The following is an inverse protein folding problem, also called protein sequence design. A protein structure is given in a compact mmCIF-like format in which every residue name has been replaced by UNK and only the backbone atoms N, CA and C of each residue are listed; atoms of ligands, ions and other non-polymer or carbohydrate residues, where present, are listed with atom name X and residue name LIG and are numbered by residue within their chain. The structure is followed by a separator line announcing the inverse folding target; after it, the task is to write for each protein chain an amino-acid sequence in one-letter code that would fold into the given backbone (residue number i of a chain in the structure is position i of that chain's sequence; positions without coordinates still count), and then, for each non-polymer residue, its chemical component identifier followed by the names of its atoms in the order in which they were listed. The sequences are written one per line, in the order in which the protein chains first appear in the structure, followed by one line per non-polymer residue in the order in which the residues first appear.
data_IF_061383382773
#
_entry.id   IF_061383382773
#
_cell.length_a   1.000
_cell.length_b   1.000
_cell.length_c   1.000
_cell.angle_alpha   90.00
_cell.angle_beta   90.00
_cell.angle_gamma   90.00
#
_symmetry.space_group_name_H-M   'P 1'
#
loop_
_entity.id
_entity.type
_entity.pdbx_description
1 polymer ?
#
# COMPACT_ATOMS: atom_id res chain seq x y z
N UNK A 1 2.61 0.20 -5.69
CA UNK A 1 1.59 -0.20 -6.23
C UNK A 1 1.79 -0.92 -7.65
N UNK A 2 1.86 -2.60 -7.40
CA UNK A 2 1.99 -3.25 -8.57
C UNK A 2 0.54 -3.54 -9.60
N UNK A 3 0.70 -2.36 -10.63
CA UNK A 3 -0.63 -2.23 -11.54
C UNK A 3 -0.13 -2.35 -12.82
N UNK A 4 -1.75 -3.18 -13.64
CA UNK A 4 -1.70 -3.06 -14.96
C UNK A 4 -2.34 -2.08 -15.41
N UNK A 5 -2.23 -1.39 -16.11
CA UNK A 5 -2.89 -1.01 -16.96
C UNK A 5 -3.74 -1.21 -18.32
N UNK A 6 -5.11 -1.32 -18.55
CA UNK A 6 -5.40 -1.37 -19.92
C UNK A 6 -6.37 -0.38 -20.36
N UNK A 7 -6.17 -0.01 -21.84
CA UNK A 7 -6.36 1.33 -22.02
C UNK A 7 -6.89 0.99 -23.70
N UNK A 8 -8.29 1.67 -23.84
CA UNK A 8 -9.20 0.92 -25.12
C UNK A 8 -10.61 1.47 -25.41
N UNK A 9 -11.15 1.39 -26.32
CA UNK A 9 -12.75 2.16 -26.63
C UNK A 9 -13.53 0.88 -26.80
N UNK A 10 -13.15 -0.43 -26.85
CA UNK A 10 -13.92 -1.34 -26.28
C UNK A 10 -13.70 -2.03 -25.33
N UNK A 11 -15.40 -2.33 -24.29
CA UNK A 11 -15.22 -2.70 -22.72
C UNK A 11 -14.73 -3.73 -22.84
N UNK A 12 -15.37 -4.43 -23.73
CA UNK A 12 -15.46 -6.27 -23.71
C UNK A 12 -14.15 -6.84 -24.25
N UNK A 13 -13.30 -6.25 -24.99
CA UNK A 13 -11.98 -6.52 -24.98
C UNK A 13 -11.00 -6.28 -23.72
N UNK A 14 -11.09 -5.01 -23.36
CA UNK A 14 -10.83 -4.82 -21.81
C UNK A 14 -10.87 -5.51 -20.74
N UNK A 15 -12.10 -6.15 -20.84
CA UNK A 15 -12.58 -6.95 -19.25
C UNK A 15 -11.91 -8.63 -19.50
N UNK A 16 -12.14 -8.88 -20.81
CA UNK A 16 -11.65 -10.28 -21.76
C UNK A 16 -9.99 -10.35 -21.06
N UNK A 17 -9.68 -9.19 -21.59
CA UNK A 17 -7.96 -8.92 -21.29
C UNK A 17 -7.23 -8.93 -19.88
N UNK A 18 -8.48 -8.53 -19.30
CA UNK A 18 -8.28 -8.10 -17.35
C UNK A 18 -8.50 -9.74 -17.04
N UNK A 19 -9.56 -10.58 -17.47
CA UNK A 19 -9.92 -11.90 -16.71
C UNK A 19 -8.94 -12.77 -17.19
N UNK A 20 -8.36 -12.67 -18.27
CA UNK A 20 -7.13 -13.45 -18.64
C UNK A 20 -5.79 -12.95 -17.59
N UNK A 21 -5.61 -11.50 -17.60
CA UNK A 21 -4.86 -11.30 -16.29
C UNK A 21 -4.56 -12.20 -14.93
N UNK A 22 -6.21 -11.89 -14.40
CA UNK A 22 -6.52 -12.14 -13.57
C UNK A 22 -6.26 -13.71 -13.13
N UNK A 23 -6.86 -14.19 -13.97
CA UNK A 23 -6.64 -15.86 -14.06
C UNK A 23 -5.08 -16.30 -13.45
N UNK A 24 -4.30 -15.43 -14.66
CA UNK A 24 -3.07 -15.60 -14.52
C UNK A 24 -2.58 -15.19 -13.39
N UNK A 25 -2.59 -14.29 -12.80
CA UNK A 25 -2.33 -13.77 -11.77
C UNK A 25 -2.72 -15.28 -10.42
N UNK A 26 -3.76 -15.74 -10.30
CA UNK A 26 -4.41 -16.36 -9.37
C UNK A 26 -3.37 -17.73 -9.29
N UNK A 27 -2.69 -17.78 -10.23
CA UNK A 27 -1.76 -19.59 -10.19
C UNK A 27 -0.50 -19.22 -10.11
N UNK A 28 -0.09 -18.16 -10.17
CA UNK A 28 1.25 -17.45 -10.91
C UNK A 28 2.10 -17.80 -9.35
N UNK A 29 3.50 -18.40 -8.98
CA UNK A 29 4.17 -18.03 -8.08
C UNK A 29 5.41 -18.04 -8.26
N UNK A 30 6.30 -16.94 -7.55
CA UNK A 30 7.70 -16.69 -8.04
C UNK A 30 8.35 -16.27 -6.35
N UNK A 31 9.02 -17.79 -5.79
CA UNK A 31 9.64 -17.57 -4.65
C UNK A 31 10.69 -16.98 -4.24
N UNK A 32 10.93 -16.28 -5.82
CA UNK A 32 12.36 -15.21 -5.65
C UNK A 32 11.58 -14.18 -5.28
N UNK A 33 10.49 -13.69 -5.42
CA UNK A 33 10.20 -12.33 -5.19
C UNK A 33 9.46 -12.48 -4.56
N UNK A 34 9.47 -13.64 -3.26
CA UNK A 34 8.19 -13.92 -2.18
C UNK A 34 6.61 -14.09 -2.72
N UNK A 35 6.55 -14.22 -3.86
CA UNK A 35 5.17 -14.19 -4.92
C UNK A 35 4.63 -15.41 -4.19
N UNK A 36 3.62 -16.22 -3.98
CA UNK A 36 2.86 -17.42 -3.38
C UNK A 36 1.44 -17.51 -3.82
N UNK A 37 0.94 -17.87 -4.66
CA UNK A 37 -0.43 -18.14 -5.05
C UNK A 37 -0.75 -18.71 -4.17
N UNK A 38 -0.52 -19.88 -3.46
CA UNK A 38 -1.10 -20.99 -2.72
C UNK A 38 -0.08 -21.37 -1.48
N UNK A 39 -0.60 -21.26 -0.24
CA UNK A 39 -0.52 -22.11 0.91
C UNK A 39 -1.02 -23.19 0.85
N UNK A 40 -0.46 -24.85 1.34
CA UNK A 40 -1.37 -25.99 0.72
C UNK A 40 -2.53 -25.61 -0.51
N UNK A 41 -4.22 -25.53 0.30
CA UNK A 41 -4.88 -25.14 -0.37
C UNK A 41 -5.50 -23.85 -0.39
N UNK A 42 -5.12 -23.31 0.48
CA UNK A 42 -5.41 -21.63 0.47
C UNK A 42 -4.72 -20.91 -0.06
N UNK A 43 -5.82 -19.98 -1.47
CA UNK A 43 -5.56 -19.42 -2.11
C UNK A 43 -4.67 -17.77 -1.55
N UNK A 44 -4.08 -17.28 -2.14
CA UNK A 44 -3.55 -15.73 -1.52
C UNK A 44 -3.63 -14.83 -2.92
N UNK A 45 -3.95 -14.72 -3.55
CA UNK A 45 -3.95 -14.37 -4.98
C UNK A 45 -5.65 -13.58 -5.41
N UNK A 46 -5.78 -12.18 -5.26
CA UNK A 46 -6.77 -11.08 -5.80
C UNK A 46 -6.22 -9.87 -6.24
N UNK A 47 -6.88 -9.78 -7.42
CA UNK A 47 -7.08 -8.26 -8.11
C UNK A 47 -7.89 -7.26 -7.45
N UNK A 48 -7.42 -6.04 -7.21
CA UNK A 48 -8.60 -4.74 -7.39
C UNK A 48 -8.59 -3.94 -8.94
N UNK A 49 -9.83 -4.70 -9.53
CA UNK A 49 -9.65 -3.30 -10.89
C UNK A 49 -10.88 -1.95 -10.53
N UNK A 50 -9.71 -1.36 -11.07
CA UNK A 50 -10.26 0.18 -11.05
C UNK A 50 -10.69 0.55 -12.53
N UNK A 51 -11.77 1.06 -12.61
CA UNK A 51 -12.38 1.09 -14.10
C UNK A 51 -12.53 2.93 -14.21
N UNK A 52 -12.44 3.31 -15.19
CA UNK A 52 -12.64 4.74 -15.56
C UNK A 52 -12.69 5.27 -16.85
N UNK A 53 -13.53 6.35 -17.07
CA UNK A 53 -13.78 6.82 -18.76
C UNK A 53 -12.59 8.33 -18.91
N UNK A 54 -11.25 8.41 -19.53
CA UNK A 54 -10.39 9.21 -19.47
C UNK A 54 -10.10 9.51 -20.85
N UNK A 55 -10.34 11.11 -21.49
CA UNK A 55 -10.58 11.45 -22.88
C UNK A 55 -11.46 10.47 -23.72
N UNK A 56 -12.08 10.10 -23.44
CA UNK A 56 -12.95 9.21 -24.46
C UNK A 56 -12.58 7.82 -24.61
N UNK A 57 -11.79 7.37 -23.65
CA UNK A 57 -11.43 5.91 -23.44
C UNK A 57 -11.60 5.40 -22.27
N UNK A 58 -11.90 3.85 -22.57
CA UNK A 58 -11.92 3.32 -20.77
C UNK A 58 -10.38 3.10 -20.51
N UNK A 59 -10.20 2.91 -19.68
CA UNK A 59 -9.24 2.59 -18.71
C UNK A 59 -9.30 1.70 -17.60
N UNK A 60 -8.45 0.14 -17.50
CA UNK A 60 -9.12 -0.85 -16.56
C UNK A 60 -7.70 -0.71 -16.06
N UNK A 61 -7.32 -0.56 -14.86
CA UNK A 61 -6.46 -0.50 -13.56
C UNK A 61 -6.62 -1.20 -12.99
N UNK A 62 -5.25 -2.65 -13.43
CA UNK A 62 -5.39 -4.45 -12.76
C UNK A 62 -4.52 -4.32 -11.88
N UNK A 63 -4.88 -4.04 -10.03
CA UNK A 63 -3.86 -3.99 -9.35
C UNK A 63 -3.80 -5.21 -8.89
N UNK A 64 -2.48 -5.69 -8.94
CA UNK A 64 -1.95 -7.13 -8.37
C UNK A 64 -1.91 -7.51 -6.62
N UNK A 65 -2.84 -8.25 -6.33
CA UNK A 65 -2.50 -8.51 -4.65
C UNK A 65 -2.31 -10.34 -4.29
N UNK A 66 -1.43 -9.66 -3.37
CA UNK A 66 -0.91 -11.37 -2.73
C UNK A 66 -1.42 -11.19 -1.30
N UNK A 67 -2.21 -11.77 -0.78
CA UNK A 67 -2.69 -11.80 0.84
C UNK A 67 -2.05 -12.52 1.93
N UNK A 68 -0.78 -13.42 1.08
CA UNK A 68 0.00 -14.79 2.00
C UNK A 68 0.81 -13.69 3.32
N UNK A 69 0.72 -14.72 4.28
CA UNK A 69 1.06 -14.14 5.42
C UNK A 69 2.29 -15.09 5.89
N UNK A 70 3.40 -14.70 6.80
CA UNK A 70 4.42 -15.23 7.19
C UNK A 70 4.53 -15.58 8.72
N UNK A 71 5.45 -16.34 8.80
CA UNK A 71 5.83 -16.02 10.70
C UNK A 71 6.19 -14.52 10.97
N UNK A 72 6.88 -13.79 9.91
CA UNK A 72 7.24 -12.56 10.61
C UNK A 72 6.52 -11.40 10.36
N UNK A 73 5.68 -11.43 9.37
CA UNK A 73 4.25 -10.81 9.06
C UNK A 73 2.69 -11.75 8.74
N UNK A 74 2.36 -11.71 10.10
CA UNK A 74 0.86 -12.33 10.24
C UNK A 74 -0.15 -12.12 9.66
N UNK A 75 -0.03 -10.58 9.80
CA UNK A 75 -1.35 -9.65 8.93
C UNK A 75 -1.04 -9.36 7.31
N UNK A 76 -0.29 -10.40 7.29
CA UNK A 76 0.37 -10.13 5.82
C UNK A 76 1.90 -9.61 5.20
N UNK A 77 2.22 -10.78 3.95
CA UNK A 77 3.85 -10.09 3.29
C UNK A 77 3.27 -8.63 2.87
N UNK A 78 2.61 -8.33 2.01
CA UNK A 78 2.06 -7.08 1.47
C UNK A 78 1.38 -6.38 1.83
N UNK A 79 1.18 -6.07 3.34
CA UNK A 79 0.15 -5.46 3.83
C UNK A 79 1.29 -4.59 5.14
N UNK A 80 0.59 -3.39 5.39
CA UNK A 80 1.45 -2.29 6.63
C UNK A 80 2.25 -3.17 7.74
N UNK A 81 3.66 -3.11 8.02
CA UNK A 81 4.11 -3.34 8.94
C UNK A 81 4.50 -3.09 10.23
N UNK A 82 4.44 -3.70 10.68
CA UNK A 82 4.61 -3.38 12.72
C UNK A 82 5.02 -2.00 12.54
N UNK A 83 6.07 -1.67 12.10
CA UNK A 83 6.67 -0.16 12.25
C UNK A 83 5.77 1.13 11.91
N UNK A 84 4.88 0.58 11.12
CA UNK A 84 4.40 1.42 10.47
C UNK A 84 2.46 1.30 10.91
N UNK A 85 2.02 0.49 11.69
CA UNK A 85 0.80 0.00 12.03
C UNK A 85 0.13 1.01 13.09
N UNK A 86 0.97 1.80 13.56
CA UNK A 86 0.22 3.33 14.55
C UNK A 86 -0.08 4.18 14.32
N UNK A 87 -0.06 4.36 12.51
CA UNK A 87 -0.62 5.41 12.00
C UNK A 87 -1.32 4.41 11.26
N UNK A 88 -1.05 3.12 10.33
CA UNK A 88 -2.10 2.67 9.38
C UNK A 88 -1.90 1.00 9.36
N UNK A 89 -3.24 0.84 10.36
CA UNK A 89 -2.91 -0.98 10.41
C UNK A 89 -3.80 -1.40 9.49
N UNK A 90 -5.19 -0.74 8.92
CA UNK A 90 -6.12 -1.61 8.23
C UNK A 90 -5.71 -2.09 6.79
N UNK A 91 -6.25 -2.15 6.15
CA UNK A 91 -5.91 -2.84 4.37
C UNK A 91 -6.21 -1.56 3.82
N UNK A 92 -5.01 -1.47 2.93
CA UNK A 92 -4.87 -1.25 1.81
C UNK A 92 -5.81 -1.03 0.62
N UNK A 93 -6.90 0.04 0.55
CA UNK A 93 -7.97 -0.03 -0.28
C UNK A 93 -7.87 0.73 -1.23
N UNK A 94 -9.13 1.13 -2.11
CA UNK A 94 -9.10 1.53 -3.60
C UNK A 94 -8.40 2.89 -3.11
N UNK A 95 -8.70 3.84 -2.65
CA UNK A 95 -8.33 5.40 -2.31
C UNK A 95 -6.30 5.17 -2.01
N UNK A 96 -5.94 4.35 -1.35
CA UNK A 96 -4.71 4.25 -1.13
C UNK A 96 -3.80 3.69 -2.55
N UNK A 97 -4.65 2.66 -3.57
CA UNK A 97 -4.41 2.35 -4.94
C UNK A 97 -4.47 3.71 -5.89
N UNK A 98 -4.89 4.37 -5.49
CA UNK A 98 -5.51 5.65 -6.52
C UNK A 98 -3.97 6.73 -6.41
N UNK A 99 -3.24 6.45 -4.87
CA UNK A 99 -2.39 7.40 -4.97
C UNK A 99 -2.94 8.15 -4.15
N UNK A 100 -4.08 8.21 -3.29
CA UNK A 100 -4.62 9.17 -2.16
C UNK A 100 -4.17 8.18 -0.85
N UNK A 101 -4.67 9.24 -0.20
CA UNK A 101 -4.53 8.40 1.73
C UNK A 101 -5.62 9.03 2.38
N UNK A 102 -6.38 8.03 2.78
CA UNK A 102 -7.66 8.43 4.00
C UNK A 102 -6.62 8.39 5.35
N UNK A 103 -6.73 9.69 6.17
CA UNK A 103 -6.55 9.17 7.23
C UNK A 103 -7.97 8.44 8.56
N UNK A 104 -7.45 7.01 8.84
CA UNK A 104 -8.33 6.66 10.09
C UNK A 104 -8.98 7.65 10.70
N UNK A 105 -10.47 7.59 10.92
CA UNK A 105 -10.98 8.16 11.79
C UNK A 105 -10.62 8.62 13.32
N UNK A 106 -10.00 7.50 13.73
CA UNK A 106 -9.58 7.83 15.28
C UNK A 106 -8.06 8.41 15.20
N UNK A 107 -7.46 8.71 14.51
CA UNK A 107 -6.22 9.38 14.07
C UNK A 107 -5.93 10.36 14.53
N UNK A 108 -7.97 11.21 13.95
CA UNK A 108 -7.76 12.65 14.17
C UNK A 108 -7.36 13.69 15.38
N UNK A 109 -8.39 12.33 16.45
CA UNK A 109 -8.25 12.47 18.10
C UNK A 109 -6.71 12.77 18.40
N UNK A 110 -6.13 11.26 18.15
CA UNK A 110 -4.54 10.85 18.99
C UNK A 110 -3.29 11.06 17.74
N UNK A 111 -3.53 12.12 16.71
CA UNK A 111 -2.72 12.94 16.35
C UNK A 111 -2.64 14.39 16.97
N UNK A 112 -3.78 14.98 17.52
CA UNK A 112 -4.00 16.40 18.09
C UNK A 112 -2.96 15.73 19.70
N UNK A 113 -3.10 14.85 20.53
CA UNK A 113 -2.54 14.05 21.01
C UNK A 113 -1.05 14.14 21.35
N UNK A 114 -0.43 14.02 20.26
CA UNK A 114 0.97 13.83 19.47
C UNK A 114 1.25 15.47 19.34
N UNK A 115 0.57 16.64 18.90
CA UNK A 115 0.98 17.48 18.46
C UNK A 115 1.13 18.13 20.24
N UNK A 116 -0.06 18.09 20.85
CA UNK A 116 0.00 18.48 22.43
C UNK A 116 2.04 17.63 22.60
N UNK A 117 2.03 16.69 22.63
CA UNK A 117 3.40 15.47 23.28
C UNK A 117 4.33 16.56 22.64
N UNK A 118 4.17 16.73 21.25
CA UNK A 118 5.41 17.25 20.65
C UNK A 118 5.61 18.52 21.34
N UNK A 119 5.13 19.66 21.14
CA UNK A 119 5.16 20.63 21.82
C UNK A 119 5.64 20.86 23.51
N UNK A 120 5.55 19.50 24.08
CA UNK A 120 5.46 19.38 25.53
C UNK A 120 4.36 20.33 26.57
N UNK A 121 3.17 20.16 26.01
CA UNK A 121 1.78 19.95 26.58
C UNK A 121 1.66 19.03 27.35
N UNK A 122 0.64 19.20 28.21
CA UNK A 122 -0.21 18.05 28.85
C UNK A 122 -0.68 17.36 27.40
N UNK A 123 -0.96 16.13 27.50
CA UNK A 123 -1.60 15.27 26.86
C UNK A 123 -0.99 13.91 27.20
N UNK A 124 -2.40 13.34 26.35
CA UNK A 124 -3.36 11.86 26.55
C UNK A 124 -2.41 10.87 25.37
N UNK A 125 -1.11 11.15 25.04
CA UNK A 125 -0.78 10.66 23.76
C UNK A 125 -0.86 8.91 23.94
N UNK A 126 -1.32 8.39 22.83
CA UNK A 126 -1.22 6.61 23.09
C UNK A 126 0.14 6.03 23.05
N UNK A 127 0.67 4.85 23.84
CA UNK A 127 2.10 4.48 24.35
C UNK A 127 2.71 4.16 22.77
N UNK A 128 1.61 3.34 21.65
CA UNK A 128 2.48 3.38 20.46
C UNK A 128 2.45 4.35 19.36
N UNK A 129 2.42 5.51 19.89
CA UNK A 129 3.15 6.78 19.04
C UNK A 129 4.01 7.18 19.44
N UNK A 130 4.69 6.70 20.52
CA UNK A 130 5.88 7.66 21.62
C UNK A 130 6.93 7.40 21.03
N UNK A 131 7.56 6.37 20.18
CA UNK A 131 9.10 5.53 19.81
C UNK A 131 8.88 6.79 18.69
N UNK A 132 7.87 6.93 17.95
CA UNK A 132 7.77 7.66 16.22
C UNK A 132 7.50 9.47 17.16
N UNK A 133 7.11 9.38 17.72
CA UNK A 133 7.26 11.35 18.30
C UNK A 133 8.17 11.44 19.11
N UNK A 134 8.96 10.85 19.38
CA UNK A 134 10.33 10.94 19.89
C UNK A 134 11.30 10.99 19.13
N UNK A 135 11.73 10.01 18.18
CA UNK A 135 11.99 10.43 17.02
C UNK A 135 11.47 12.06 16.58
N UNK A 136 10.49 11.98 16.36
CA UNK A 136 9.87 13.43 15.58
C UNK A 136 10.90 14.59 16.33
N UNK A 137 10.89 14.50 17.55
CA UNK A 137 11.12 15.71 18.47
C UNK A 137 13.15 15.82 18.00
N UNK A 138 13.45 14.34 17.63
CA UNK A 138 14.92 14.36 17.80
C UNK A 138 15.43 14.88 16.43
N UNK A 139 14.33 14.79 15.36
CA UNK A 139 15.18 15.12 14.10
C UNK A 139 14.78 16.76 14.09
N UNK A 140 14.00 16.98 14.45
CA UNK A 140 13.21 18.56 13.84
C UNK A 140 13.28 19.17 15.15
N UNK A 141 13.52 20.62 14.55
CA UNK A 141 13.06 21.24 15.66
C UNK A 141 11.36 21.99 15.92
N UNK A 142 10.61 21.21 16.99
CA UNK A 142 9.04 21.61 16.85
C UNK A 142 8.51 22.69 18.11
N UNK A 143 7.67 23.35 17.04
CA UNK A 143 7.28 24.91 17.99
C UNK A 143 5.90 24.46 18.05
N UNK A 144 5.13 25.18 18.84
CA UNK A 144 3.44 25.53 18.18
C UNK A 144 2.92 26.11 17.15
N UNK A 145 4.13 27.17 16.24
CA UNK A 145 4.04 27.40 15.15
C UNK A 145 4.30 26.34 14.48
N UNK A 146 4.80 25.56 14.57
CA UNK A 146 5.16 24.56 12.84
C UNK A 146 4.64 23.00 13.56
N UNK A 147 4.05 22.74 14.53
CA UNK A 147 3.91 21.21 14.85
C UNK A 147 3.24 20.74 13.82
N UNK A 148 2.00 21.31 13.44
CA UNK A 148 0.69 20.72 12.25
C UNK A 148 1.78 20.45 11.32
N UNK A 149 2.51 21.10 10.37
CA UNK A 149 3.01 21.03 9.21
C UNK A 149 3.97 19.90 9.51
N UNK A 150 4.88 19.77 10.67
CA UNK A 150 5.84 18.42 10.56
C UNK A 150 4.99 17.31 10.93
N UNK A 151 3.87 17.10 11.84
CA UNK A 151 3.47 16.23 12.15
C UNK A 151 2.37 15.42 10.79
N UNK A 152 2.07 16.27 9.94
CA UNK A 152 1.22 16.30 8.69
C UNK A 152 2.73 15.63 7.26
N UNK A 153 3.43 16.07 7.88
CA UNK A 153 4.81 15.86 6.85
C UNK A 153 4.84 14.04 7.04
N UNK A 154 4.98 14.37 8.62
CA UNK A 154 5.15 13.00 9.49
C UNK A 154 4.53 11.57 8.52
N UNK A 155 2.97 12.20 9.19
CA UNK A 155 2.30 11.17 8.64
C UNK A 155 2.42 11.11 7.60
N UNK A 156 2.80 11.65 5.87
CA UNK A 156 2.45 11.65 4.98
C UNK A 156 3.80 10.36 4.30
N UNK A 157 5.35 10.79 5.22
CA UNK A 157 5.90 9.69 5.46
C UNK A 157 5.52 8.28 5.70
N UNK A 158 4.84 8.02 6.66
CA UNK A 158 4.26 6.98 7.21
C UNK A 158 3.55 6.45 6.15
N UNK A 159 2.68 6.75 5.58
CA UNK A 159 1.82 6.67 4.44
C UNK A 159 2.51 5.81 3.40
N UNK A 160 3.89 6.99 2.90
CA UNK A 160 4.67 6.62 1.28
C UNK A 160 5.22 4.92 1.96
N UNK A 161 5.48 5.24 3.47
CA UNK A 161 6.15 3.40 3.52
C UNK A 161 4.79 2.74 3.93
N UNK A 162 3.96 2.72 4.18
CA UNK A 162 2.92 1.62 4.35
C UNK A 162 2.68 1.16 3.22
N UNK A 163 2.83 2.06 1.71
CA UNK A 163 2.46 2.24 0.29
C UNK A 163 3.35 0.72 -0.76
N UNK A 164 4.70 1.24 -0.31
CA UNK A 164 5.90 0.59 -0.03
C UNK A 164 5.92 -0.84 0.14
N UNK A 165 5.13 -1.33 1.50
CA UNK A 165 4.53 -2.67 2.40
C UNK A 165 4.07 -3.25 0.97
N UNK A 166 3.01 -2.51 1.24
CA UNK A 166 1.23 -3.04 0.60
C UNK A 166 1.61 -3.12 -1.05
N UNK A 167 2.94 -2.96 -2.11
CA UNK A 167 3.63 -3.37 -3.14
C UNK A 167 4.13 -4.44 -3.59
N UNK A 168 3.53 -5.67 -4.11
CA UNK A 168 3.81 -6.83 -4.61
C UNK A 168 5.10 -7.13 -4.79
N UNK A 169 5.73 -6.66 -6.27
CA UNK A 169 6.45 -5.98 -6.66
C UNK A 169 7.07 -4.28 -6.47
N UNK A 170 8.33 -4.75 -5.71
CA UNK A 170 9.06 -3.14 -5.54
C UNK A 170 9.91 -2.60 -6.44
N UNK A 171 9.62 -1.21 -5.90
CA UNK A 171 10.26 -0.11 -7.23
C UNK A 171 11.54 -0.78 -7.79
N UNK A 172 12.34 -1.42 -6.85
CA UNK A 172 13.79 -1.89 -7.14
C UNK A 172 13.88 -2.91 -8.63
N UNK A 173 15.43 -2.74 -8.73
CA UNK A 173 15.90 -3.26 -10.18
C UNK A 173 14.85 -4.95 -10.08
N UNK A 174 15.24 -5.33 -9.13
CA UNK A 174 14.73 -7.10 -9.19
C UNK A 174 13.22 -6.67 -8.86
N UNK A 175 12.77 -5.85 -8.53
CA UNK A 175 10.84 -5.94 -8.07
C UNK A 175 10.41 -5.97 -9.96
N UNK A 176 11.03 -5.03 -10.35
CA UNK A 176 11.15 -4.19 -11.72
C UNK A 176 11.32 -6.37 -12.75
N UNK A 177 12.57 -6.67 -12.40
CA UNK A 177 12.85 -7.64 -13.20
C UNK A 177 11.54 -9.00 -13.03
N UNK A 178 10.71 -8.74 -11.68
CA UNK A 178 10.52 -9.80 -11.05
C UNK A 178 8.52 -9.73 -11.80
N UNK A 179 8.32 -8.22 -11.79
CA UNK A 179 7.16 -8.14 -12.47
C UNK A 179 7.36 -8.46 -13.95
N UNK A 180 8.32 -8.16 -14.96
CA UNK A 180 8.58 -8.57 -15.91
C UNK A 180 7.94 -10.28 -16.46
N UNK A 181 8.94 -10.74 -15.49
CA UNK A 181 8.70 -12.25 -15.88
C UNK A 181 7.30 -12.65 -15.46
N UNK A 182 6.14 -11.80 -14.68
CA UNK A 182 5.43 -11.97 -14.30
C UNK A 182 4.05 -11.88 -16.24
N UNK A 183 4.56 -10.77 -16.33
CA UNK A 183 4.31 -10.08 -17.59
C UNK A 183 4.52 -11.00 -18.82
N UNK A 184 5.44 -11.92 -18.76
CA UNK A 184 6.02 -12.63 -20.32
C UNK A 184 4.93 -13.63 -20.01
N UNK A 185 4.16 -14.38 -18.63
CA UNK A 185 3.38 -15.53 -18.33
C UNK A 185 2.42 -15.01 -19.26
N UNK A 186 2.17 -14.25 -19.44
CA UNK A 186 0.67 -13.66 -19.71
C UNK A 186 1.05 -13.16 -21.72
N UNK A 187 1.91 -13.35 -22.06
CA UNK A 187 2.30 -12.92 -23.32
C UNK A 187 2.35 -11.36 -23.39
N UNK A 188 2.91 -10.81 -22.95
CA UNK A 188 3.31 -8.96 -22.34
C UNK A 188 4.90 -8.82 -22.70
N UNK A 189 5.24 -8.27 -23.41
CA UNK A 189 6.77 -8.43 -23.40
C UNK A 189 7.04 -6.66 -23.38
#
# INVERSE_FOLDING_TARGET
MSVIRLAGKDKEELVALAEVIRQAWRHYSDPESDVLAFSQEEPHHTVTPIARKRRGQFELDIVLRDNHTSQQFPDGVYHPHPDVQHIKKENIGLIEVMGLAILPPRLKGELAEVENYLTNQYNEAADYHKAWADDLKASVDISPDNVHQVLQKAVGQVFVRVLEDAGVYKRSQEGQAAFHRFLETIGIE
#
